data_IF_139566783303
#
_entry.id   IF_139566783303
#
_cell.length_a   1.000
_cell.length_b   1.000
_cell.length_c   1.000
_cell.angle_alpha   90.00
_cell.angle_beta   90.00
_cell.angle_gamma   90.00
#
_symmetry.space_group_name_H-M   'P 1'
#
loop_
_entity.id
_entity.type
_entity.pdbx_description
1 polymer ?
#
# COMPACT_ATOMS: atom_id res chain seq x y z
N UNK A 1 -41.13 47.44 74.87
CA UNK A 1 -41.35 46.22 73.73
C UNK A 1 -41.59 46.92 72.17
N UNK A 2 -40.81 46.72 71.45
CA UNK A 2 -41.08 46.91 69.96
C UNK A 2 -40.83 45.59 69.26
N UNK A 3 -41.31 44.97 68.64
CA UNK A 3 -41.30 43.67 68.11
C UNK A 3 -40.97 43.54 66.33
N UNK A 4 -39.60 42.97 66.48
CA UNK A 4 -39.22 42.91 64.99
C UNK A 4 -39.38 41.88 64.01
N UNK A 5 -40.47 42.09 63.28
CA UNK A 5 -40.85 41.86 61.73
C UNK A 5 -39.93 41.34 60.90
N UNK A 6 -39.52 39.74 61.19
CA UNK A 6 -38.24 39.42 60.22
C UNK A 6 -39.38 38.88 58.78
N UNK A 7 -39.18 39.39 57.55
CA UNK A 7 -39.64 38.57 56.53
C UNK A 7 -38.49 37.84 56.17
N UNK A 8 -38.98 36.56 55.99
CA UNK A 8 -38.48 35.50 55.38
C UNK A 8 -38.78 35.24 53.97
N UNK A 9 -38.14 35.75 53.18
CA UNK A 9 -38.67 35.52 51.66
C UNK A 9 -37.62 33.78 51.31
N UNK A 10 -38.58 32.59 50.78
CA UNK A 10 -37.67 31.61 50.69
C UNK A 10 -37.97 32.20 49.06
N UNK A 11 -36.68 32.05 48.21
CA UNK A 11 -36.35 32.16 47.18
C UNK A 11 -36.05 30.31 46.70
N UNK A 12 -36.99 29.71 46.51
CA UNK A 12 -36.57 28.72 45.76
C UNK A 12 -36.12 28.66 44.41
N UNK A 13 -34.82 28.91 43.91
CA UNK A 13 -34.55 28.75 42.54
C UNK A 13 -34.83 27.52 42.27
N UNK A 14 -35.83 26.56 41.48
CA UNK A 14 -35.70 25.15 41.20
C UNK A 14 -35.99 25.58 39.64
N UNK A 15 -34.23 25.28 39.61
CA UNK A 15 -33.90 24.77 37.84
C UNK A 15 -34.24 23.74 37.89
N UNK A 16 -35.43 24.08 36.88
CA UNK A 16 -35.76 22.81 36.08
C UNK A 16 -34.25 22.30 34.92
N UNK A 17 -33.73 21.43 35.15
CA UNK A 17 -33.36 21.17 34.03
C UNK A 17 -33.69 20.49 33.22
N UNK A 18 -34.47 21.07 32.44
CA UNK A 18 -34.99 20.87 30.93
C UNK A 18 -33.93 19.93 30.02
N UNK A 19 -34.21 18.63 30.15
CA UNK A 19 -33.52 17.57 29.10
C UNK A 19 -33.68 17.86 27.87
N UNK A 20 -32.48 19.28 27.14
CA UNK A 20 -33.08 19.76 26.08
C UNK A 20 -32.42 18.34 25.30
N UNK A 21 -33.38 17.96 24.48
CA UNK A 21 -33.27 16.88 23.71
C UNK A 21 -33.12 17.39 22.35
N UNK A 22 -31.72 17.51 21.71
CA UNK A 22 -30.98 17.79 20.56
C UNK A 22 -31.29 16.86 19.58
N UNK A 23 -32.67 17.35 18.84
CA UNK A 23 -32.69 16.56 17.78
C UNK A 23 -31.47 15.88 16.89
N UNK A 24 -31.44 15.18 15.97
CA UNK A 24 -30.01 14.71 15.03
C UNK A 24 -31.18 14.79 13.68
N UNK A 25 -30.59 16.03 13.13
CA UNK A 25 -30.57 16.54 11.61
C UNK A 25 -30.07 15.27 10.51
N UNK A 26 -30.73 14.99 10.29
CA UNK A 26 -31.04 13.92 8.65
C UNK A 26 -30.73 14.71 7.49
N UNK A 27 -30.20 14.04 7.16
CA UNK A 27 -29.43 14.75 5.40
C UNK A 27 -28.94 13.74 4.49
N UNK A 28 -29.32 13.88 3.52
CA UNK A 28 -28.94 13.03 1.99
C UNK A 28 -27.50 12.66 1.75
N UNK A 29 -26.69 14.20 1.88
CA UNK A 29 -25.29 14.12 1.17
C UNK A 29 -24.38 14.95 1.70
N UNK A 30 -23.23 15.02 1.59
CA UNK A 30 -22.01 15.85 2.97
C UNK A 30 -22.43 17.23 1.84
N UNK A 31 -23.02 17.82 1.00
CA UNK A 31 -23.22 18.78 0.49
C UNK A 31 -24.42 19.33 1.19
N UNK A 32 -25.21 18.39 1.33
CA UNK A 32 -26.43 19.20 2.17
C UNK A 32 -26.05 19.40 3.96
N UNK A 33 -24.99 18.63 4.32
CA UNK A 33 -25.14 18.80 5.66
C UNK A 33 -23.85 20.31 6.04
N UNK A 34 -23.35 20.43 4.76
CA UNK A 34 -22.68 21.97 4.57
C UNK A 34 -23.15 22.56 4.05
N UNK A 35 -24.59 23.14 4.35
CA UNK A 35 -25.28 24.11 4.58
C UNK A 35 -26.82 24.00 5.59
N UNK A 36 -26.37 23.70 6.62
CA UNK A 36 -26.92 23.15 7.90
C UNK A 36 -26.39 24.44 8.68
N UNK A 37 -27.46 25.23 8.90
CA UNK A 37 -27.03 26.73 10.07
C UNK A 37 -26.83 25.86 11.60
N UNK A 38 -25.83 25.63 12.29
CA UNK A 38 -25.21 24.53 13.62
C UNK A 38 -24.90 25.74 14.44
N UNK A 39 -25.09 25.36 15.41
CA UNK A 39 -24.41 25.69 16.77
C UNK A 39 -23.57 24.89 17.42
N UNK A 40 -22.59 24.96 17.95
CA UNK A 40 -21.37 23.95 18.91
C UNK A 40 -22.21 22.88 19.81
N UNK A 41 -21.82 21.70 18.84
CA UNK A 41 -21.98 20.45 19.17
C UNK A 41 -23.78 19.80 18.88
N UNK A 42 -24.02 20.75 17.71
CA UNK A 42 -25.13 19.89 17.06
C UNK A 42 -24.62 18.80 16.15
N UNK A 43 -25.78 17.85 15.63
CA UNK A 43 -25.30 16.53 15.82
C UNK A 43 -26.40 16.47 14.23
N UNK A 44 -25.75 15.95 13.36
CA UNK A 44 -26.10 15.31 11.88
C UNK A 44 -25.75 14.19 11.61
N UNK A 45 -26.76 13.34 10.59
CA UNK A 45 -26.57 12.12 10.22
C UNK A 45 -26.61 12.60 8.75
N UNK A 46 -25.45 12.06 8.07
CA UNK A 46 -25.39 11.74 6.61
C UNK A 46 -25.97 10.87 5.92
N UNK A 47 -26.96 10.12 5.49
CA UNK A 47 -27.42 9.01 5.17
C UNK A 47 -26.73 8.73 3.69
N UNK A 48 -25.84 9.17 3.19
CA UNK A 48 -25.04 8.62 1.86
C UNK A 48 -25.01 7.57 1.85
N UNK A 49 -25.03 6.48 1.22
CA UNK A 49 -24.38 5.19 1.33
C UNK A 49 -22.79 4.65 1.20
N UNK A 50 -21.86 6.19 0.31
CA UNK A 50 -20.47 5.88 0.50
C UNK A 50 -19.77 6.80 1.50
N UNK A 51 -20.47 8.07 1.95
CA UNK A 51 -19.75 8.83 2.63
C UNK A 51 -20.49 9.17 3.93
N UNK A 52 -21.75 8.30 4.13
CA UNK A 52 -22.47 8.63 5.44
C UNK A 52 -21.89 8.56 7.00
N UNK A 53 -22.72 8.49 7.85
CA UNK A 53 -22.55 8.80 9.00
C UNK A 53 -22.75 10.09 10.13
N UNK A 54 -22.57 10.50 11.53
CA UNK A 54 -23.12 10.97 12.07
C UNK A 54 -21.57 12.08 12.38
N UNK A 55 -22.27 13.01 12.54
CA UNK A 55 -21.44 14.95 12.43
C UNK A 55 -21.36 15.15 13.45
N UNK A 56 -20.62 15.92 14.70
CA UNK A 56 -20.61 17.18 15.17
C UNK A 56 -20.17 18.10 14.72
N UNK A 57 -21.14 19.67 14.91
CA UNK A 57 -20.27 20.54 14.16
C UNK A 57 -19.47 21.01 15.40
N UNK A 58 -18.71 21.81 15.05
CA UNK A 58 -17.12 22.55 16.01
C UNK A 58 -17.01 23.72 15.33
N UNK A 59 -17.07 25.31 15.91
CA UNK A 59 -16.72 26.36 15.28
C UNK A 59 -15.21 26.18 15.46
N UNK A 60 -14.53 25.49 15.64
CA UNK A 60 -13.14 25.76 16.04
C UNK A 60 -12.19 25.10 14.83
N UNK A 61 -12.81 24.40 14.20
CA UNK A 61 -12.42 23.78 12.50
C UNK A 61 -12.06 24.90 11.74
N UNK A 62 -10.73 24.80 11.36
CA UNK A 62 -10.11 25.63 10.12
C UNK A 62 -9.77 24.93 9.25
N UNK A 63 -9.65 23.59 9.58
CA UNK A 63 -8.54 22.58 8.32
C UNK A 63 -9.24 21.77 8.16
N UNK A 64 -9.68 21.62 6.75
CA UNK A 64 -10.82 20.58 6.05
C UNK A 64 -9.67 19.53 5.15
N UNK A 65 -10.07 18.20 6.02
CA UNK A 65 -9.63 17.32 5.00
C UNK A 65 -10.46 16.75 3.55
N UNK A 66 -11.68 17.04 3.88
CA UNK A 66 -13.00 16.56 2.70
C UNK A 66 -12.94 14.86 3.00
N UNK A 67 -12.66 14.67 4.40
CA UNK A 67 -12.94 13.10 4.70
C UNK A 67 -13.92 13.40 6.21
N UNK A 68 -12.80 13.78 7.23
CA UNK A 68 -13.18 13.65 8.95
C UNK A 68 -13.83 15.20 8.74
N UNK A 69 -13.36 16.12 8.22
CA UNK A 69 -13.48 17.57 8.48
C UNK A 69 -14.12 18.09 7.09
N UNK A 70 -15.56 18.66 7.46
CA UNK A 70 -16.07 19.68 6.35
C UNK A 70 -16.32 20.90 6.43
N UNK A 71 -16.07 22.02 5.98
CA UNK A 71 -16.96 23.36 6.02
C UNK A 71 -17.77 23.27 6.11
N UNK A 72 -18.27 24.27 7.43
CA UNK A 72 -19.89 24.54 7.11
C UNK A 72 -20.26 25.63 6.41
N UNK A 73 -20.87 25.69 4.89
CA UNK A 73 -21.45 27.36 4.22
C UNK A 73 -21.11 28.35 5.15
N UNK A 74 -22.23 28.57 5.98
CA UNK A 74 -23.46 29.32 6.05
C UNK A 74 -22.39 29.60 8.12
N UNK A 75 -21.84 29.24 8.27
CA UNK A 75 -21.00 29.20 9.93
C UNK A 75 -19.65 29.02 9.59
N UNK A 76 -19.03 29.58 10.81
CA UNK A 76 -17.67 29.48 11.07
C UNK A 76 -17.57 28.50 11.87
N UNK A 77 -16.37 27.57 11.29
CA UNK A 77 -16.45 26.33 11.61
C UNK A 77 -16.86 25.07 10.17
N UNK A 78 -16.39 24.29 10.96
CA UNK A 78 -16.70 22.98 10.39
C UNK A 78 -17.98 21.87 11.07
N UNK A 79 -17.89 20.60 10.53
CA UNK A 79 -18.55 19.15 11.00
C UNK A 79 -17.40 18.30 10.64
N UNK A 80 -17.30 17.58 11.92
CA UNK A 80 -16.37 16.61 12.38
C UNK A 80 -16.89 15.35 12.29
N UNK A 81 -16.73 14.01 11.68
CA UNK A 81 -17.37 13.09 11.62
C UNK A 81 -17.05 12.14 12.95
N UNK A 82 -18.10 11.92 13.68
CA UNK A 82 -17.66 10.88 14.77
C UNK A 82 -17.29 9.40 13.64
N UNK A 83 -16.32 8.66 14.80
CA UNK A 83 -15.78 7.59 14.56
C UNK A 83 -15.96 6.32 15.35
N UNK A 84 -16.32 5.14 15.71
CA UNK A 84 -16.34 4.29 16.70
C UNK A 84 -14.91 3.77 16.91
N UNK A 85 -14.12 4.06 15.90
CA UNK A 85 -12.32 3.85 16.30
C UNK A 85 -11.43 4.88 15.72
N UNK A 86 -11.09 5.68 16.51
CA UNK A 86 -9.96 6.87 16.44
C UNK A 86 -8.86 6.73 15.34
N UNK A 87 -8.56 5.13 15.30
CA UNK A 87 -7.64 5.10 15.10
C UNK A 87 -7.58 4.54 13.19
N UNK A 88 -8.70 4.31 12.31
CA UNK A 88 -9.42 4.22 11.28
C UNK A 88 -9.48 5.71 10.52
N UNK A 89 -9.84 4.79 8.99
CA UNK A 89 -10.01 5.66 7.68
C UNK A 89 -10.52 5.01 6.60
N UNK A 90 -11.96 5.14 6.07
CA UNK A 90 -12.06 4.58 5.07
C UNK A 90 -12.10 5.72 4.01
N UNK A 91 -11.46 5.18 2.69
CA UNK A 91 -11.58 5.82 1.51
C UNK A 91 -12.43 6.79 1.14
N UNK A 92 -13.87 5.99 1.13
CA UNK A 92 -14.79 6.82 0.77
C UNK A 92 -15.02 7.95 1.35
N UNK A 93 -14.90 8.09 2.56
CA UNK A 93 -15.31 9.29 3.39
C UNK A 93 -14.47 10.27 2.45
N UNK A 94 -12.89 10.47 2.03
CA UNK A 94 -12.59 11.33 1.47
C UNK A 94 -12.98 11.56 -0.14
N UNK A 95 -13.93 10.77 -0.68
CA UNK A 95 -14.60 11.05 -1.86
C UNK A 95 -14.67 10.17 -2.84
N UNK A 96 -13.48 8.86 -2.45
CA UNK A 96 -13.34 7.59 -3.84
C UNK A 96 -14.78 7.16 -4.15
N UNK A 97 -14.68 7.08 -5.44
CA UNK A 97 -16.28 6.57 -5.82
C UNK A 97 -16.13 4.46 -6.17
N UNK A 98 -15.11 4.11 -6.97
CA UNK A 98 -14.99 3.05 -6.76
C UNK A 98 -15.56 2.24 -8.42
N UNK A 99 -15.93 3.16 -9.07
CA UNK A 99 -16.46 2.60 -10.10
C UNK A 99 -15.70 2.25 -11.45
N UNK A 100 -14.19 1.76 -11.32
CA UNK A 100 -13.39 1.82 -12.05
C UNK A 100 -13.00 3.30 -13.73
N UNK A 101 -14.00 3.93 -13.32
CA UNK A 101 -13.79 5.18 -14.40
C UNK A 101 -13.63 6.75 -13.91
N UNK A 102 -13.90 7.03 -12.80
CA UNK A 102 -13.76 7.96 -11.78
C UNK A 102 -12.19 8.08 -11.33
N UNK A 103 -11.41 8.80 -11.69
CA UNK A 103 -9.69 8.80 -11.62
C UNK A 103 -10.05 8.76 -9.28
N UNK A 104 -9.95 7.71 -8.82
CA UNK A 104 -9.47 8.10 -7.47
C UNK A 104 -8.51 8.21 -6.51
N UNK A 105 -7.49 8.71 -7.17
CA UNK A 105 -6.51 9.03 -6.42
C UNK A 105 -6.12 9.87 -5.30
N UNK A 106 -6.83 10.98 -6.00
CA UNK A 106 -6.69 12.00 -4.67
C UNK A 106 -7.19 11.75 -3.65
N UNK A 107 -8.91 11.38 -3.64
CA UNK A 107 -9.15 10.54 -2.58
C UNK A 107 -8.60 9.41 -1.70
N UNK A 108 -7.99 9.15 -2.26
CA UNK A 108 -6.97 7.88 -1.54
C UNK A 108 -5.87 8.00 -0.81
N UNK A 109 -5.14 8.73 -1.92
CA UNK A 109 -4.31 10.07 -1.40
C UNK A 109 -4.84 10.64 0.06
N UNK A 110 -6.05 11.45 0.03
CA UNK A 110 -6.33 12.22 1.09
C UNK A 110 -6.29 11.24 2.31
N UNK A 111 -6.93 9.92 2.22
CA UNK A 111 -6.88 9.27 3.22
C UNK A 111 -5.51 8.48 3.74
N UNK A 112 -4.62 8.44 2.45
CA UNK A 112 -3.09 7.99 3.40
C UNK A 112 -2.83 8.91 3.86
N UNK A 113 -2.42 9.92 3.70
CA UNK A 113 -2.34 11.25 4.51
C UNK A 113 -2.63 11.68 5.62
N UNK A 114 -3.73 11.31 5.73
CA UNK A 114 -4.80 11.69 7.06
C UNK A 114 -3.20 10.88 8.06
N UNK A 115 -2.65 9.46 7.92
CA UNK A 115 -1.78 8.97 9.08
C UNK A 115 -2.40 7.81 9.24
N UNK A 116 -3.85 7.70 9.66
CA UNK A 116 -4.55 6.66 10.19
C UNK A 116 -4.61 5.45 9.58
N UNK A 117 -4.96 4.56 10.30
CA UNK A 117 -5.40 2.98 9.30
C UNK A 117 -6.55 3.10 8.08
N UNK A 118 -5.87 3.10 7.13
CA UNK A 118 -6.43 3.17 5.83
C UNK A 118 -7.10 1.62 5.27
N UNK A 119 -8.63 2.10 5.42
CA UNK A 119 -9.37 0.99 4.96
C UNK A 119 -10.43 1.22 3.51
N UNK A 120 -9.86 0.08 2.69
CA UNK A 120 -10.66 -0.21 1.64
C UNK A 120 -12.66 -0.60 1.60
N UNK A 121 -13.25 -0.94 0.74
CA UNK A 121 -14.52 -1.30 0.73
C UNK A 121 -14.00 -2.86 -0.31
N UNK A 122 -14.64 -3.49 0.60
CA UNK A 122 -14.06 -5.10 -0.01
C UNK A 122 -14.23 -5.63 -1.30
N UNK A 123 -13.41 -5.91 -1.80
CA UNK A 123 -13.82 -6.54 -3.30
C UNK A 123 -14.25 -4.99 -4.26
N UNK A 124 -13.53 -4.18 -4.09
CA UNK A 124 -13.97 -3.06 -4.77
C UNK A 124 -12.80 -2.93 -5.88
N UNK A 125 -12.89 -1.94 -7.40
CA UNK A 125 -12.43 -1.34 -8.09
C UNK A 125 -11.89 -0.24 -8.26
N UNK A 126 -11.03 0.31 -8.39
CA UNK A 126 -10.40 2.32 -8.21
C UNK A 126 -9.51 2.52 -9.71
N UNK A 127 -10.16 3.35 -10.23
CA UNK A 127 -8.75 3.43 -11.28
C UNK A 127 -8.26 4.89 -10.54
N UNK A 128 -6.81 4.93 -10.88
CA UNK A 128 -5.94 5.63 -10.12
C UNK A 128 -5.07 6.69 -11.93
N UNK A 129 -5.02 7.57 -11.96
CA UNK A 129 -4.07 8.24 -13.14
C UNK A 129 -2.86 8.13 -12.31
N UNK A 130 -2.67 9.02 -11.21
CA UNK A 130 -1.32 9.29 -10.48
C UNK A 130 -0.44 8.21 -9.01
N UNK A 131 0.52 8.04 -9.20
CA UNK A 131 0.97 7.56 -8.25
C UNK A 131 0.45 7.47 -7.18
N UNK A 132 0.55 6.55 -5.56
CA UNK A 132 0.14 6.65 -4.46
C UNK A 132 1.20 7.18 -3.54
N UNK A 133 1.37 7.70 -3.15
CA UNK A 133 2.70 8.07 -1.99
C UNK A 133 2.04 7.69 -1.12
N UNK A 134 3.27 7.02 0.13
CA UNK A 134 3.68 6.59 0.79
C UNK A 134 4.93 6.87 1.50
N UNK A 135 5.05 7.86 2.55
CA UNK A 135 6.13 9.14 2.97
C UNK A 135 6.12 9.31 4.71
N UNK A 136 5.63 8.58 5.01
CA UNK A 136 5.53 8.20 6.61
C UNK A 136 5.70 6.55 7.13
N UNK A 137 6.67 6.60 8.23
CA UNK A 137 6.76 5.82 9.05
C UNK A 137 5.16 4.79 9.58
N UNK A 138 4.80 3.65 10.07
CA UNK A 138 3.54 3.51 10.44
C UNK A 138 2.42 3.41 9.72
N UNK A 139 2.70 3.56 8.53
CA UNK A 139 1.13 3.02 7.68
C UNK A 139 0.86 2.50 7.52
N UNK A 140 -0.60 1.48 7.78
CA UNK A 140 -1.20 0.56 7.84
C UNK A 140 -2.13 0.50 6.51
N UNK A 141 -2.48 0.17 5.62
CA UNK A 141 -3.24 -0.45 4.94
C UNK A 141 -3.86 -1.53 4.36
N UNK A 142 -5.26 -1.54 4.66
CA UNK A 142 -5.97 -2.72 4.49
C UNK A 142 -6.86 -2.22 3.30
N UNK A 143 -6.20 -3.82 2.08
CA UNK A 143 -7.04 -3.13 0.93
C UNK A 143 -8.19 -4.13 0.32
N UNK A 144 -8.31 -4.95 1.64
CA UNK A 144 -9.67 -6.13 1.62
C UNK A 144 -9.92 -6.76 -0.10
N UNK A 145 -9.24 -6.51 -0.61
CA UNK A 145 -8.67 -7.36 -1.97
C UNK A 145 -9.34 -6.24 -3.09
N UNK A 146 -9.08 -4.82 -2.95
CA UNK A 146 -9.39 -3.53 -3.88
C UNK A 146 -8.48 -4.16 -5.12
N UNK A 147 -8.83 -3.68 -6.09
CA UNK A 147 -7.75 -3.29 -7.33
C UNK A 147 -7.53 -2.36 -7.87
N UNK A 148 -6.74 -1.59 -7.95
CA UNK A 148 -6.28 -0.83 -8.71
C UNK A 148 -5.80 -0.93 -9.75
N UNK A 149 -6.84 -0.05 -10.56
CA UNK A 149 -6.57 -0.02 -11.73
C UNK A 149 -5.51 1.40 -12.50
N UNK A 150 -4.13 0.87 -12.39
CA UNK A 150 -3.42 1.85 -12.72
C UNK A 150 -3.15 2.27 -14.26
N UNK A 151 -2.83 3.81 -14.83
CA UNK A 151 -2.78 3.72 -15.99
C UNK A 151 -1.84 5.29 -16.29
N UNK A 152 -1.55 5.63 -15.50
CA UNK A 152 -0.46 6.57 -15.41
C UNK A 152 0.75 5.79 -15.49
N UNK A 153 1.94 6.90 -15.53
CA UNK A 153 3.29 6.71 -15.85
C UNK A 153 4.44 6.20 -14.02
N UNK A 154 5.17 5.56 -14.26
CA UNK A 154 5.95 5.29 -13.17
C UNK A 154 5.17 4.36 -12.61
N UNK A 155 5.15 4.63 -11.29
CA UNK A 155 4.68 3.73 -10.10
C UNK A 155 3.27 3.95 -9.60
N UNK A 156 2.55 2.45 -9.78
CA UNK A 156 0.74 2.86 -9.08
C UNK A 156 1.13 3.36 -7.63
N UNK A 157 1.98 2.59 -6.99
CA UNK A 157 2.26 2.97 -5.34
C UNK A 157 3.83 3.19 -5.15
N UNK A 158 3.93 4.13 -5.01
CA UNK A 158 5.19 4.51 -4.23
C UNK A 158 5.38 4.94 -2.55
N UNK A 159 6.69 4.08 -2.76
CA UNK A 159 6.86 4.33 -0.76
C UNK A 159 8.77 4.71 -1.02
N UNK A 160 8.11 6.20 -0.70
CA UNK A 160 9.06 7.67 -0.67
C UNK A 160 9.62 7.93 0.31
N UNK A 161 11.27 7.60 0.83
CA UNK A 161 11.91 8.17 1.69
C UNK A 161 12.12 9.49 2.08
N UNK A 162 12.43 9.98 3.00
CA UNK A 162 12.76 11.48 3.15
C UNK A 162 14.15 11.47 3.23
N UNK A 163 15.02 10.99 4.70
CA UNK A 163 16.20 10.98 4.65
C UNK A 163 16.54 9.16 4.57
N UNK A 164 15.67 8.77 6.03
CA UNK A 164 15.87 7.14 6.05
C UNK A 164 14.56 6.21 4.93
N UNK A 165 14.71 4.83 4.93
CA UNK A 165 14.18 4.27 4.30
C UNK A 165 12.87 4.43 5.35
N UNK A 166 11.61 4.06 4.93
CA UNK A 166 10.34 4.19 5.70
C UNK A 166 9.75 2.70 6.35
N UNK A 167 9.68 2.81 7.50
CA UNK A 167 9.73 1.63 9.13
C UNK A 167 8.01 1.63 9.12
N UNK A 168 8.30 -0.04 9.61
CA UNK A 168 6.54 -0.66 10.11
C UNK A 168 5.84 -0.33 9.14
N UNK A 169 6.01 -0.55 7.93
CA UNK A 169 4.83 -0.60 6.95
C UNK A 169 3.62 -1.36 7.02
N UNK A 170 2.78 -1.54 7.06
CA UNK A 170 1.52 -2.69 6.49
C UNK A 170 1.06 -2.40 5.32
N UNK A 171 1.33 -3.43 4.44
CA UNK A 171 -0.06 -3.81 3.28
C UNK A 171 -0.38 -4.63 3.19
N UNK A 172 -2.04 -4.79 3.28
CA UNK A 172 -2.20 -6.32 2.64
C UNK A 172 -3.60 -5.99 2.14
N UNK A 173 -3.86 -6.82 1.12
CA UNK A 173 -4.69 -7.30 -0.06
C UNK A 173 -4.78 -6.44 -0.65
N UNK A 174 -4.05 -5.80 -1.42
CA UNK A 174 -4.20 -4.92 -2.42
C UNK A 174 -3.74 -5.35 -3.78
N UNK A 175 -4.63 -5.03 -4.61
CA UNK A 175 -3.94 -5.77 -6.39
C UNK A 175 -3.83 -4.52 -6.78
N UNK A 176 -2.78 -4.27 -7.85
CA UNK A 176 -3.07 -3.69 -9.26
C UNK A 176 -2.32 -4.10 -10.55
N UNK A 177 -3.20 -3.59 -11.35
CA UNK A 177 -3.49 -3.27 -12.77
C UNK A 177 -2.47 -2.34 -13.42
N UNK A 178 -1.72 -2.62 -13.83
CA UNK A 178 -0.63 -1.84 -14.33
C UNK A 178 -1.03 -2.10 -16.25
N UNK A 179 -1.26 -0.91 -16.46
CA UNK A 179 -1.94 -0.60 -18.35
C UNK A 179 -0.96 -0.06 -18.83
N UNK A 180 -0.82 0.53 -18.59
CA UNK A 180 0.44 1.36 -19.13
C UNK A 180 1.61 1.19 -19.34
N UNK A 181 2.31 1.38 -20.84
CA UNK A 181 3.83 0.86 -20.80
C UNK A 181 4.94 1.02 -20.03
N UNK A 182 5.40 0.55 -20.04
CA UNK A 182 6.96 0.92 -18.95
C UNK A 182 6.50 1.47 -17.85
N UNK A 183 5.44 1.23 -16.94
CA UNK A 183 4.76 1.51 -15.86
C UNK A 183 4.86 0.19 -14.81
N UNK A 184 5.22 0.43 -13.72
CA UNK A 184 5.52 -0.23 -12.12
C UNK A 184 4.12 -0.40 -11.56
N UNK A 185 3.87 -1.16 -10.38
CA UNK A 185 3.13 -1.28 -9.58
C UNK A 185 3.80 -1.06 -8.79
N UNK A 186 4.69 -1.48 -7.85
CA UNK A 186 5.26 -1.23 -6.40
C UNK A 186 6.76 -0.59 -6.45
N UNK A 187 6.79 0.78 -5.89
CA UNK A 187 8.39 1.14 -5.77
C UNK A 187 8.84 0.56 -3.67
N UNK A 188 9.37 -0.42 -4.16
CA UNK A 188 9.29 -0.52 -2.36
C UNK A 188 10.86 0.15 -2.07
N UNK A 189 10.76 1.30 -0.97
CA UNK A 189 11.92 1.69 -0.62
C UNK A 189 11.64 1.73 0.73
N UNK A 190 11.48 0.77 1.55
CA UNK A 190 11.64 0.47 2.92
C UNK A 190 11.90 -0.07 3.44
N UNK A 191 12.02 -0.37 4.92
CA UNK A 191 12.62 -1.83 5.88
C UNK A 191 12.01 -2.19 6.84
N UNK A 192 12.15 -2.92 7.39
CA UNK A 192 11.07 -4.00 8.44
C UNK A 192 9.79 -3.54 8.39
N UNK A 193 9.26 -3.69 7.23
CA UNK A 193 7.65 -3.56 6.76
C UNK A 193 7.58 -5.10 6.11
N UNK A 194 5.73 -4.73 6.09
CA UNK A 194 5.28 -6.49 5.44
C UNK A 194 4.11 -5.75 4.32
N UNK A 195 4.42 -6.56 3.42
CA UNK A 195 3.23 -6.97 2.58
C UNK A 195 2.95 -8.37 2.10
N UNK A 196 1.11 -8.21 2.49
CA UNK A 196 0.92 -9.81 2.75
C UNK A 196 -0.56 -9.60 1.69
N UNK A 197 -0.20 -10.67 0.93
CA UNK A 197 -1.75 -11.04 -0.01
C UNK A 197 -1.64 -10.20 -1.15
N UNK A 198 -0.53 -9.45 -1.45
CA UNK A 198 -0.75 -7.97 -2.56
C UNK A 198 -0.49 -8.26 -3.87
N UNK A 199 -1.07 -8.35 -4.64
CA UNK A 199 -1.19 -8.71 -6.51
C UNK A 199 -0.73 -7.82 -7.09
N UNK A 200 0.52 -8.02 -8.55
CA UNK A 200 0.39 -6.78 -9.52
C UNK A 200 -0.09 -7.91 -10.64
N UNK A 201 -0.82 -7.25 -11.71
CA UNK A 201 -1.10 -7.87 -12.84
C UNK A 201 -0.42 -7.06 -14.28
N UNK A 202 0.47 -7.29 -15.03
CA UNK A 202 0.99 -6.35 -16.16
C UNK A 202 0.81 -6.36 -16.97
N UNK A 203 -0.43 -5.90 -17.51
CA UNK A 203 -1.09 -5.78 -19.47
C UNK A 203 -0.19 -5.11 -20.31
N UNK A 204 1.08 -4.28 -20.01
CA UNK A 204 1.35 -3.68 -20.80
C UNK A 204 3.05 -4.53 -21.26
N UNK A 205 3.86 -3.74 -22.18
CA UNK A 205 5.61 -3.94 -21.52
C UNK A 205 6.05 -3.33 -21.27
N UNK A 206 7.12 -3.94 -21.29
CA UNK A 206 8.29 -3.05 -20.11
C UNK A 206 7.97 -2.80 -18.58
N UNK A 207 6.73 -3.20 -18.12
CA UNK A 207 6.05 -3.28 -16.88
C UNK A 207 7.08 -4.16 -15.89
N UNK A 208 7.18 -3.55 -14.30
CA UNK A 208 7.62 -4.30 -13.43
C UNK A 208 6.36 -4.36 -12.45
N UNK A 209 6.41 -5.58 -11.75
CA UNK A 209 5.71 -5.75 -10.77
C UNK A 209 6.46 -5.17 -9.31
N UNK A 210 6.97 -5.55 -8.57
CA UNK A 210 7.76 -4.75 -7.62
C UNK A 210 8.83 -4.83 -7.94
N UNK A 211 9.68 -3.33 -7.56
CA UNK A 211 10.85 -2.77 -7.59
C UNK A 211 11.39 -2.56 -6.22
N UNK A 212 11.79 -3.14 -5.56
CA UNK A 212 13.03 -2.82 -4.40
C UNK A 212 14.22 -2.41 -4.80
N UNK A 213 14.14 -0.80 -4.64
CA UNK A 213 15.32 0.06 -4.82
C UNK A 213 16.04 0.51 -4.03
N UNK A 214 17.07 0.43 -3.91
CA UNK A 214 18.41 1.09 -2.71
C UNK A 214 18.63 2.41 -3.37
N UNK A 215 18.85 3.26 -2.61
CA UNK A 215 19.20 4.56 -2.77
C UNK A 215 20.89 5.19 -2.34
N UNK A 216 21.43 6.44 -2.75
CA UNK A 216 22.38 7.01 -2.17
C UNK A 216 22.48 7.31 -0.67
N UNK A 217 21.37 7.43 0.09
CA UNK A 217 21.52 7.71 1.33
C UNK A 217 21.01 7.24 2.98
N UNK A 218 21.09 6.00 2.13
CA UNK A 218 20.98 4.54 3.59
C UNK A 218 21.45 3.26 2.87
N UNK A 219 20.93 2.19 3.00
CA UNK A 219 20.82 0.69 2.61
C UNK A 219 19.91 0.95 1.54
N UNK A 220 20.35 -0.42 0.91
CA UNK A 220 18.58 -0.84 0.42
C UNK A 220 17.53 -1.17 0.76
N UNK A 221 16.53 -1.24 -0.14
CA UNK A 221 15.28 -1.93 1.41
C UNK A 221 15.97 -3.45 2.29
N UNK A 222 15.53 -3.61 3.26
CA UNK A 222 15.93 -4.24 4.68
C UNK A 222 15.06 -4.83 5.08
N UNK A 223 15.16 -5.84 5.61
CA UNK A 223 14.47 -6.92 6.32
C UNK A 223 12.90 -6.53 6.34
N UNK A 224 12.13 -6.45 5.16
CA UNK A 224 11.05 -6.76 4.91
C UNK A 224 10.70 -7.95 4.43
N UNK A 225 9.49 -8.16 4.65
CA UNK A 225 8.35 -9.76 5.02
C UNK A 225 7.54 -9.82 3.75
N UNK A 226 7.59 -10.33 2.75
CA UNK A 226 6.50 -10.30 1.59
C UNK A 226 5.65 -11.84 1.51
N UNK A 227 3.83 -11.87 2.03
CA UNK A 227 3.76 -13.30 2.58
C UNK A 227 2.63 -13.22 0.82
N UNK A 228 2.92 -14.64 0.42
CA UNK A 228 1.96 -14.38 -0.41
C UNK A 228 1.62 -13.61 -1.36
N UNK A 229 2.51 -12.63 -2.02
CA UNK A 229 2.88 -11.72 -3.10
C UNK A 229 2.66 -12.36 -4.78
N UNK A 230 2.03 -11.85 -5.55
CA UNK A 230 1.49 -12.42 -6.63
C UNK A 230 2.10 -11.59 -7.90
N UNK A 231 2.49 -11.51 -8.73
CA UNK A 231 3.18 -11.04 -10.17
C UNK A 231 2.71 -11.89 -10.81
N UNK A 232 1.83 -11.40 -11.93
CA UNK A 232 1.04 -11.81 -13.34
C UNK A 232 1.20 -11.31 -14.36
N UNK A 233 2.20 -11.44 -15.54
CA UNK A 233 2.67 -11.12 -16.86
C UNK A 233 1.75 -11.77 -17.68
N UNK A 234 1.62 -11.26 -19.03
CA UNK A 234 1.44 -11.94 -20.29
C UNK A 234 1.82 -11.93 -21.13
N UNK A 235 3.14 -12.53 -21.01
CA UNK A 235 3.97 -13.07 -21.97
C UNK A 235 3.86 -14.48 -23.24
N UNK A 236 2.68 -14.85 -22.80
CA UNK A 236 1.92 -16.06 -24.03
C UNK A 236 1.11 -14.96 -24.74
N UNK A 237 1.12 -13.67 -24.24
CA UNK A 237 -0.05 -13.27 -25.22
C UNK A 237 0.98 -11.79 -25.91
N UNK A 238 2.09 -12.39 -26.05
CA UNK A 238 3.21 -11.40 -26.77
C UNK A 238 3.80 -10.01 -26.03
N UNK A 239 3.19 -10.07 -24.63
CA UNK A 239 3.88 -9.16 -23.76
C UNK A 239 5.44 -9.09 -23.73
N UNK A 240 6.26 -7.98 -23.76
CA UNK A 240 7.89 -8.39 -24.06
C UNK A 240 8.33 -7.05 -22.54
N UNK A 241 9.46 -7.51 -22.30
CA UNK A 241 10.20 -6.64 -21.30
C UNK A 241 10.03 -6.87 -19.81
N UNK A 242 8.75 -7.74 -19.49
CA UNK A 242 7.87 -7.36 -18.25
C UNK A 242 8.48 -8.59 -17.39
N UNK A 243 9.02 -7.87 -16.15
CA UNK A 243 9.87 -8.08 -14.87
C UNK A 243 8.89 -8.45 -13.66
N UNK A 244 9.10 -9.54 -12.94
CA UNK A 244 7.95 -9.44 -11.82
C UNK A 244 8.32 -8.80 -10.88
N UNK A 245 9.54 -9.10 -10.10
CA UNK A 245 10.36 -8.76 -8.80
C UNK A 245 11.52 -8.69 -9.76
N UNK A 246 11.71 -6.74 -9.55
CA UNK A 246 13.12 -6.32 -9.71
C UNK A 246 13.73 -5.53 -8.65
N UNK A 247 15.39 -6.03 -8.76
CA UNK A 247 15.68 -5.23 -7.15
C UNK A 247 17.07 -4.14 -8.41
N UNK A 248 17.10 -3.21 -7.80
CA UNK A 248 17.93 -2.05 -8.44
C UNK A 248 18.70 -1.12 -6.99
N UNK A 249 19.66 -0.43 -7.29
CA UNK A 249 20.87 0.76 -6.63
C UNK A 249 20.85 1.32 -7.38
N UNK A 250 21.03 2.64 -6.72
CA UNK A 250 21.66 4.32 -7.13
C UNK A 250 23.01 3.50 -7.84
N UNK A 251 22.99 3.63 -9.17
CA UNK A 251 24.47 3.43 -9.77
C UNK A 251 25.79 4.18 -9.46
N UNK A 252 25.42 5.16 -8.19
CA UNK A 252 26.95 5.64 -7.93
C UNK A 252 27.43 4.86 -6.74
N UNK A 253 26.24 4.11 -6.20
CA UNK A 253 26.38 2.93 -4.64
C UNK A 253 25.82 1.38 -4.70
N UNK A 254 26.51 0.91 -6.10
CA UNK A 254 26.35 -0.51 -6.39
C UNK A 254 26.08 -1.83 -5.23
N UNK A 255 26.51 -1.61 -4.32
CA UNK A 255 26.99 -1.83 -2.91
C UNK A 255 25.66 -1.29 -2.21
N UNK A 256 24.67 -0.94 -2.83
CA UNK A 256 23.14 -0.61 -1.85
C UNK A 256 21.93 -0.92 -2.40
N UNK A 257 22.25 -2.50 -2.54
CA UNK A 257 20.92 -3.19 -3.43
C UNK A 257 20.05 -3.75 -2.05
N UNK A 258 19.06 -4.07 -2.33
CA UNK A 258 17.97 -4.70 -1.09
C UNK A 258 19.14 -6.16 -0.68
N UNK A 259 18.60 -5.92 0.70
CA UNK A 259 19.65 -6.88 1.36
C UNK A 259 18.46 -7.65 2.52
N UNK A 260 18.40 -8.89 3.16
CA UNK A 260 18.13 -8.79 3.75
C UNK A 260 16.61 -9.75 3.95
N UNK A 261 16.11 -9.38 2.89
CA UNK A 261 14.63 -9.50 2.68
C UNK A 261 13.79 -10.76 2.83
N UNK A 262 12.74 -10.91 3.02
CA UNK A 262 12.34 -12.45 3.26
C UNK A 262 10.90 -12.61 2.52
N UNK A 263 10.77 -13.43 1.60
CA UNK A 263 9.56 -14.05 0.64
C UNK A 263 9.11 -15.18 1.12
N UNK A 264 7.65 -15.24 1.32
CA UNK A 264 6.84 -16.69 1.70
C UNK A 264 5.92 -17.15 0.81
N UNK A 265 5.71 -18.02 0.66
CA UNK A 265 5.72 -18.17 -0.86
C UNK A 265 4.39 -17.27 -2.18
N UNK A 266 4.07 -17.52 -3.07
CA UNK A 266 3.52 -16.78 -3.70
C UNK A 266 3.86 -16.78 -4.90
N UNK A 267 3.58 -15.92 -6.22
CA UNK A 267 3.86 -16.35 -7.36
C UNK A 267 4.18 -15.34 -8.16
N UNK A 268 5.14 -15.59 -9.45
CA UNK A 268 5.37 -14.90 -10.05
C UNK A 268 5.16 -16.27 -11.34
N UNK A 269 4.38 -15.27 -12.62
CA UNK A 269 3.69 -15.70 -13.83
C UNK A 269 3.75 -15.18 -15.03
N UNK A 270 4.42 -15.54 -16.15
CA UNK A 270 3.88 -15.51 -17.55
C UNK A 270 4.71 -13.66 -17.76
N UNK A 271 6.01 -13.57 -16.86
CA UNK A 271 6.92 -12.91 -16.69
C UNK A 271 8.05 -13.00 -18.12
N UNK A 272 8.32 -12.17 -18.29
CA UNK A 272 10.37 -12.47 -19.10
C UNK A 272 11.18 -12.76 -18.27
N UNK A 273 10.91 -12.06 -16.94
CA UNK A 273 12.24 -12.27 -15.69
C UNK A 273 11.23 -13.00 -14.76
N UNK A 274 10.93 -13.63 -14.12
CA UNK A 274 10.30 -14.03 -12.77
C UNK A 274 11.02 -12.91 -11.73
N UNK A 275 12.13 -13.55 -11.10
CA UNK A 275 12.74 -12.53 -10.15
C UNK A 275 14.13 -11.80 -10.24
N UNK A 276 14.50 -10.58 -10.47
CA UNK A 276 16.06 -10.38 -11.08
C UNK A 276 16.57 -9.76 -9.46
N UNK A 277 17.17 -10.55 -8.73
CA UNK A 277 17.76 -10.54 -7.67
C UNK A 277 19.24 -9.34 -7.72
N UNK A 278 19.10 -8.58 -7.36
CA UNK A 278 20.72 -8.00 -6.73
C UNK A 278 21.00 -7.70 -5.48
N UNK A 279 21.94 -7.43 -4.60
CA UNK A 279 21.81 -7.24 -3.44
C UNK A 279 22.73 -8.34 -2.48
N UNK A 280 21.95 -8.64 -1.28
CA UNK A 280 22.69 -9.74 -0.93
C UNK A 280 21.70 -10.19 0.69
N UNK A 281 21.73 -11.39 0.87
CA UNK A 281 21.23 -12.14 1.95
C UNK A 281 19.55 -12.62 1.96
N UNK A 282 19.25 -12.13 0.76
CA UNK A 282 17.36 -12.33 0.56
C UNK A 282 17.35 -13.76 0.51
N UNK A 283 16.19 -14.03 1.30
CA UNK A 283 15.29 -15.36 1.28
C UNK A 283 14.08 -15.47 0.94
N UNK A 284 14.29 -16.64 -0.05
CA UNK A 284 12.78 -16.34 -0.86
C UNK A 284 12.18 -18.36 -1.01
N UNK A 285 11.35 -18.18 0.18
CA UNK A 285 10.69 -19.98 0.28
C UNK A 285 9.38 -19.90 -0.13
N UNK A 286 9.50 -21.23 -1.01
CA UNK A 286 8.27 -21.71 -1.63
C UNK A 286 7.40 -20.88 -2.77
N UNK A 287 8.50 -19.67 -3.09
CA UNK A 287 7.97 -19.09 -4.81
C UNK A 287 7.87 -19.82 -5.71
N UNK A 288 6.46 -19.77 -6.35
CA UNK A 288 6.06 -20.35 -7.60
C UNK A 288 6.95 -19.27 -9.11
N UNK A 289 7.26 -19.80 -9.72
CA UNK A 289 7.56 -18.85 -10.97
C UNK A 289 7.14 -20.07 -12.32
N UNK A 290 6.20 -19.70 -13.00
CA UNK A 290 5.51 -20.15 -13.85
C UNK A 290 5.34 -19.67 -15.65
N UNK A 291 5.80 -20.27 -16.35
CA UNK A 291 5.55 -19.89 -17.84
C UNK A 291 6.91 -18.57 -17.82
N UNK A 292 8.01 -18.75 -17.14
CA UNK A 292 8.39 -17.62 -17.12
C UNK A 292 9.62 -17.84 -18.08
N UNK A 293 10.48 -16.44 -18.90
CA UNK A 293 11.53 -16.52 -19.77
C UNK A 293 12.37 -16.89 -18.63
N UNK A 294 13.22 -16.38 -17.59
CA UNK A 294 14.15 -16.89 -16.81
C UNK A 294 13.33 -16.65 -15.57
N UNK A 295 13.24 -17.69 -14.87
CA UNK A 295 12.57 -17.67 -13.55
C UNK A 295 13.13 -16.97 -12.34
N UNK A 296 14.39 -16.89 -12.10
CA UNK A 296 15.36 -15.96 -11.40
C UNK A 296 17.05 -16.02 -11.32
N UNK A 297 17.16 -14.26 -11.91
CA UNK A 297 18.31 -14.21 -11.73
C UNK A 297 19.07 -13.57 -11.16
N UNK A 298 20.54 -14.22 -10.70
CA UNK A 298 21.46 -13.82 -9.55
C UNK A 298 22.20 -13.13 -10.11
N UNK A 299 21.79 -11.62 -10.37
CA UNK A 299 23.12 -10.76 -10.66
C UNK A 299 23.46 -9.31 -10.47
N UNK A 300 24.44 -8.61 -10.11
CA UNK A 300 24.67 -7.76 -9.66
C UNK A 300 25.40 -6.92 -10.38
N UNK A 301 25.81 -6.38 -11.62
CA UNK A 301 27.12 -6.54 -12.79
C UNK A 301 28.04 -4.79 -12.39
N UNK A 302 27.27 -4.19 -11.58
CA UNK A 302 27.52 -2.79 -10.80
C UNK A 302 28.56 -2.91 -9.53
N UNK A 303 28.22 -4.34 -9.10
CA UNK A 303 29.04 -4.13 -7.88
C UNK A 303 30.26 -5.13 -7.41
N UNK A 304 30.93 -4.21 -7.23
CA UNK A 304 32.45 -4.94 -6.87
C UNK A 304 32.03 -6.49 -5.54
N UNK A 305 30.88 -5.78 -4.70
CA UNK A 305 30.34 -7.08 -3.89
C UNK A 305 29.49 -7.99 -4.66
N UNK A 306 29.34 -7.75 -5.56
CA UNK A 306 28.51 -8.94 -6.47
C UNK A 306 26.88 -8.65 -5.95
N UNK A 307 26.70 -9.86 -5.96
CA UNK A 307 24.84 -10.36 -5.72
C UNK A 307 25.42 -11.80 -5.10
N UNK A 308 25.06 -11.55 -3.28
CA UNK A 308 25.84 -12.20 -2.72
C UNK A 308 25.11 -12.85 -1.53
N UNK A 309 25.02 -14.32 -1.19
CA UNK A 309 24.45 -15.04 -0.05
C UNK A 309 23.07 -14.77 -0.55
N UNK A 310 22.07 -14.78 -1.15
CA UNK A 310 20.71 -15.13 -1.85
C UNK A 310 20.49 -16.66 -2.06
N UNK A 311 19.38 -16.60 -1.13
CA UNK A 311 18.68 -17.92 -1.34
C UNK A 311 17.32 -18.02 -2.13
N UNK A 312 16.78 -19.25 -2.55
CA UNK A 312 16.03 -19.67 -2.87
C UNK A 312 15.58 -21.14 -2.63
N UNK A 313 14.39 -21.52 -1.63
CA UNK A 313 14.32 -22.74 -0.82
C UNK A 313 12.98 -23.10 -1.34
N UNK A 314 13.27 -24.40 -1.79
CA UNK A 314 11.51 -25.29 -2.36
C UNK A 314 10.75 -24.68 -3.49
N UNK A 315 11.68 -23.63 -4.54
CA UNK A 315 11.07 -23.28 -5.31
C UNK A 315 9.62 -24.20 -6.17
N UNK A 316 8.92 -24.07 -6.80
CA UNK A 316 8.05 -24.33 -7.83
C UNK A 316 8.18 -24.04 -9.34
N UNK A 317 9.00 -24.73 -10.15
CA UNK A 317 9.13 -23.92 -11.83
C UNK A 317 8.36 -24.50 -12.49
N UNK A 318 7.47 -23.97 -13.42
CA UNK A 318 6.54 -24.89 -13.84
C UNK A 318 7.00 -24.30 -15.63
N UNK A 319 7.30 -24.43 -16.63
CA UNK A 319 7.30 -24.20 -18.20
C UNK A 319 7.82 -23.06 -18.17
N UNK A 320 9.57 -22.93 -17.27
CA UNK A 320 10.00 -21.62 -16.97
C UNK A 320 11.16 -21.76 -17.62
N UNK A 321 11.50 -21.53 -19.20
CA UNK A 321 12.46 -21.61 -20.28
C UNK A 321 13.96 -22.12 -19.48
N UNK A 322 14.55 -20.81 -18.82
CA UNK A 322 15.78 -21.15 -17.66
C UNK A 322 15.24 -20.60 -16.41
N UNK A 323 15.17 -22.12 -15.57
CA UNK A 323 14.74 -21.90 -14.19
C UNK A 323 15.36 -20.83 -13.69
N UNK A 324 17.66 -20.39 -13.20
CA UNK A 324 17.71 -20.31 -12.96
C UNK A 324 19.30 -19.99 -13.91
N UNK A 325 19.53 -18.21 -13.35
CA UNK A 325 20.83 -18.03 -14.00
C UNK A 325 21.52 -17.22 -12.98
N UNK A 326 22.98 -17.48 -13.05
CA UNK A 326 23.88 -16.97 -12.00
C UNK A 326 24.68 -16.39 -13.21
N UNK A 327 24.91 -15.08 -12.36
CA UNK A 327 26.09 -14.54 -13.31
C UNK A 327 27.76 -14.72 -12.72
N UNK A 328 28.29 -14.02 -13.34
CA UNK A 328 29.60 -14.26 -13.01
C UNK A 328 30.09 -13.57 -11.60
N UNK A 329 29.22 -12.58 -11.28
CA UNK A 329 29.82 -11.61 -10.10
C UNK A 329 28.37 -11.96 -9.06
N UNK A 330 27.79 -13.08 -9.38
CA UNK A 330 26.68 -13.53 -8.64
C UNK A 330 28.02 -14.60 -7.18
N UNK A 331 27.58 -14.27 -5.89
CA UNK A 331 28.93 -15.55 -5.08
C UNK A 331 27.87 -16.19 -4.37
N UNK A 332 27.85 -17.23 -3.72
CA UNK A 332 27.59 -17.76 -2.54
C UNK A 332 25.87 -17.86 -2.32
N UNK A 333 25.07 -17.60 -3.52
CA UNK A 333 23.76 -18.21 -3.92
C UNK A 333 23.43 -19.09 -4.36
N UNK A 334 21.86 -19.57 -3.62
CA UNK A 334 22.01 -20.77 -3.17
C UNK A 334 20.68 -21.34 -3.57
N UNK A 335 20.29 -22.53 -4.53
CA UNK A 335 19.09 -23.00 -4.68
C UNK A 335 18.96 -24.17 -3.70
N UNK A 336 17.61 -24.29 -2.93
CA UNK A 336 17.55 -25.74 -2.30
C UNK A 336 16.05 -26.40 -2.67
N UNK A 337 16.41 -27.73 -2.59
CA UNK A 337 14.99 -28.44 -3.15
C UNK A 337 14.00 -27.94 -4.40
N UNK A 338 14.28 -27.66 -5.55
CA UNK A 338 13.57 -26.72 -6.88
C UNK A 338 12.82 -27.67 -7.65
N UNK A 339 11.36 -27.87 -7.71
CA UNK A 339 11.02 -28.89 -8.46
C UNK A 339 10.49 -28.01 -9.63
N UNK A 340 11.10 -28.86 -10.80
CA UNK A 340 11.05 -28.68 -11.90
C UNK A 340 10.29 -29.15 -12.63
N UNK A 341 9.12 -28.32 -13.31
CA UNK A 341 8.63 -29.14 -14.86
C UNK A 341 8.29 -28.62 -15.59
N UNK A 342 8.12 -29.49 -16.85
CA UNK A 342 7.91 -28.88 -18.29
C UNK A 342 9.25 -28.20 -18.90
N UNK A 343 10.36 -28.86 -18.46
CA UNK A 343 11.69 -28.42 -19.15
C UNK A 343 12.90 -29.44 -18.80
N UNK A 344 13.75 -29.35 -19.49
CA UNK A 344 15.02 -30.22 -19.93
C UNK A 344 15.83 -29.45 -19.17
N UNK A 345 16.19 -30.21 -17.98
CA UNK A 345 17.42 -28.66 -17.35
C UNK A 345 19.06 -29.35 -17.95
N UNK A 346 19.52 -28.39 -18.88
CA UNK A 346 20.58 -28.24 -19.39
C UNK A 346 21.52 -28.03 -18.43
N UNK A 347 22.58 -28.33 -18.55
CA UNK A 347 23.60 -28.24 -17.48
C UNK A 347 24.31 -26.93 -17.32
N UNK A 348 24.32 -26.99 -15.47
CA UNK A 348 24.65 -25.36 -15.34
C UNK A 348 26.14 -25.22 -14.89
N UNK A 349 26.46 -23.88 -15.57
CA UNK A 349 27.75 -23.64 -15.13
C UNK A 349 27.81 -23.15 -13.82
N UNK A 350 28.41 -23.74 -12.64
CA UNK A 350 28.06 -23.09 -11.63
C UNK A 350 29.75 -22.51 -11.14
N UNK A 351 29.95 -21.00 -11.09
CA UNK A 351 31.18 -20.65 -10.44
C UNK A 351 30.84 -19.94 -8.83
N UNK A 352 31.88 -19.79 -8.42
CA UNK A 352 31.96 -18.27 -7.08
C UNK A 352 31.28 -18.94 -6.07
N UNK A 353 30.99 -20.25 -5.89
CA UNK A 353 30.35 -20.96 -4.40
C UNK A 353 29.00 -21.02 -4.57
N UNK A 354 28.53 -20.47 -5.62
CA UNK A 354 27.01 -20.64 -5.98
C UNK A 354 26.69 -22.11 -6.20
N UNK A 355 25.47 -23.05 -5.77
CA UNK A 355 25.21 -24.12 -5.92
C UNK A 355 23.38 -24.27 -5.92
N UNK A 356 23.02 -25.34 -6.33
CA UNK A 356 21.40 -26.19 -6.44
C UNK A 356 21.78 -27.72 -6.17
N UNK A 357 21.10 -27.48 -4.78
CA UNK A 357 20.99 -28.87 -4.36
C UNK A 357 19.59 -29.65 -4.71
N UNK A 358 19.24 -30.47 -5.12
CA UNK A 358 17.93 -31.01 -5.61
C UNK A 358 17.03 -32.06 -4.29
#
# INVERSE_FOLDING_TARGET
MKKLILLVFPFFFMTTFGQVKREITEVQTIDALRTIAASKGDVAMVIDTLRGGMFIYDPTINVYDNGLKFPAKNNTGGWKRQRNVDDEVHVRWYGAKFDNRTDDAASIQAAINSGFIVKFPNASKALIKSPLIINRDNIRIFGNNITLTYTGEGYAIKMVPKKNFLINLYIESVSVRVRAENAKGFLVQCSRSRLQNCRVTLEGNGQVGFELAGDKNGTGSYHNSFDNCFVQGYRHNGKVKTTGWLFTHDATFPSRGPNANKWVGGRVGQCEVGMYIQGGGNVITGMTAEGCGTGFIFENKDSKNGCNGNQVIAPYLEITHRPFLFSVNSRQSYVSKPIITGQKIKELNFTNGNKIDY
#
